data_IF_914861069547
#
_entry.id   IF_914861069547
#
_cell.length_a   1.000
_cell.length_b   1.000
_cell.length_c   1.000
_cell.angle_alpha   90.00
_cell.angle_beta   90.00
_cell.angle_gamma   90.00
#
_symmetry.space_group_name_H-M   'P 1'
#
loop_
_entity.id
_entity.type
_entity.pdbx_description
1 polymer ?
#
# COMPACT_ATOMS: atom_id res chain seq x y z
N UNK A 1 -5.12 -3.64 23.22
CA UNK A 1 -3.65 -4.31 22.62
C UNK A 1 -3.89 -3.97 20.80
N UNK A 2 -2.81 -3.78 20.19
CA UNK A 2 -3.27 -3.67 18.64
C UNK A 2 -3.76 -4.90 18.00
N UNK A 3 -4.05 -4.70 17.12
CA UNK A 3 -5.22 -5.67 16.70
C UNK A 3 -3.91 -5.40 15.64
N UNK A 4 -2.89 -6.48 15.31
CA UNK A 4 -1.72 -6.87 13.91
C UNK A 4 -3.20 -7.05 12.65
N UNK A 5 -3.43 -6.04 11.90
CA UNK A 5 -3.85 -6.40 10.97
C UNK A 5 -2.83 -6.95 9.32
N UNK A 6 -3.24 -8.35 8.95
CA UNK A 6 -1.91 -8.48 8.08
C UNK A 6 -2.68 -8.37 6.68
N UNK A 7 -3.69 -8.06 6.43
CA UNK A 7 -4.28 -7.87 4.90
C UNK A 7 -3.75 -6.40 4.42
N UNK A 8 -3.36 -5.29 5.69
CA UNK A 8 -2.62 -3.91 5.24
C UNK A 8 -1.53 -4.24 4.67
N UNK A 9 -0.23 -5.00 5.47
CA UNK A 9 1.11 -4.83 5.13
C UNK A 9 0.83 -5.69 4.22
N UNK A 10 0.69 -6.74 3.59
CA UNK A 10 0.54 -7.40 2.14
C UNK A 10 0.65 -6.30 1.02
N UNK A 11 -0.25 -5.54 1.32
CA UNK A 11 -0.59 -4.34 -0.17
C UNK A 11 0.77 -3.62 0.07
N UNK A 12 1.42 -3.04 1.21
CA UNK A 12 2.51 -2.37 1.74
C UNK A 12 3.57 -3.25 0.75
N UNK A 13 4.21 -4.64 1.20
CA UNK A 13 5.02 -5.35 0.83
C UNK A 13 5.13 -5.83 -0.31
N UNK A 14 4.07 -5.77 -1.37
CA UNK A 14 3.64 -6.00 -2.49
C UNK A 14 4.27 -5.02 -3.44
N UNK A 15 3.42 -3.43 -3.00
CA UNK A 15 3.89 -2.23 -3.63
C UNK A 15 5.14 -2.04 -2.93
N UNK A 16 6.00 -2.26 -2.01
CA UNK A 16 7.08 -1.72 -1.69
C UNK A 16 8.04 -2.89 -3.38
N UNK A 17 7.24 -4.70 -2.92
CA UNK A 17 8.25 -5.16 -4.10
C UNK A 17 8.26 -4.75 -5.52
N UNK A 18 7.24 -4.22 -6.17
CA UNK A 18 7.14 -3.34 -7.11
C UNK A 18 7.97 -2.48 -7.91
N UNK A 19 8.44 -1.18 -6.35
CA UNK A 19 9.32 -0.66 -6.47
C UNK A 19 10.43 -0.67 -6.72
N UNK A 20 10.80 -2.06 -5.57
CA UNK A 20 12.59 -2.43 -5.77
C UNK A 20 12.56 -2.95 -7.32
N UNK A 21 11.56 -3.63 -7.69
CA UNK A 21 12.09 -4.40 -8.96
C UNK A 21 12.11 -3.43 -10.19
N UNK A 22 10.69 -2.22 -10.22
CA UNK A 22 11.26 -1.37 -11.15
C UNK A 22 12.67 -0.52 -10.86
N UNK A 23 12.98 -0.43 -9.67
CA UNK A 23 14.70 0.28 -9.58
C UNK A 23 15.33 -0.54 -10.34
N UNK A 24 15.46 -2.26 -9.85
CA UNK A 24 15.99 -3.17 -10.30
C UNK A 24 16.68 -3.03 -12.08
N UNK A 25 14.97 -3.03 -12.97
CA UNK A 25 15.28 -3.19 -14.35
C UNK A 25 15.43 -1.92 -14.84
N UNK A 26 15.59 -0.44 -14.33
CA UNK A 26 16.08 0.71 -14.86
C UNK A 26 17.02 0.74 -14.47
N UNK A 27 17.89 0.30 -13.61
CA UNK A 27 19.19 0.20 -13.23
C UNK A 27 20.16 -0.67 -14.01
N UNK A 28 19.43 -2.15 -14.49
CA UNK A 28 20.03 -3.19 -15.76
C UNK A 28 20.03 -2.81 -16.79
N UNK A 29 18.72 -1.54 -17.35
CA UNK A 29 18.41 -1.36 -18.60
C UNK A 29 19.34 -0.06 -18.78
N UNK A 30 20.04 0.58 -17.46
CA UNK A 30 21.54 1.64 -17.46
C UNK A 30 22.76 1.07 -18.12
N UNK A 31 22.96 -0.57 -17.10
CA UNK A 31 23.84 -1.26 -17.33
C UNK A 31 24.53 -1.80 -18.51
N UNK A 32 23.35 -2.45 -19.17
CA UNK A 32 22.98 -2.82 -20.37
C UNK A 32 22.99 -1.81 -21.98
N UNK A 33 22.25 -0.30 -21.88
CA UNK A 33 21.94 0.21 -22.39
C UNK A 33 20.87 -0.28 -23.17
N UNK A 34 20.10 -0.78 -22.60
CA UNK A 34 19.03 -1.88 -23.09
C UNK A 34 17.79 -1.01 -22.43
N UNK A 35 16.84 -0.13 -23.67
CA UNK A 35 15.58 0.68 -23.41
C UNK A 35 14.33 -0.08 -23.45
N UNK A 36 14.36 -1.59 -23.62
CA UNK A 36 13.42 -2.46 -23.57
C UNK A 36 13.15 -2.79 -21.98
N UNK A 37 14.92 -2.94 -20.86
CA UNK A 37 14.67 -3.11 -19.92
C UNK A 37 14.39 -1.45 -18.51
N UNK A 38 14.98 -0.50 -19.28
CA UNK A 38 14.80 0.53 -18.72
C UNK A 38 13.64 0.93 -18.46
N UNK A 39 12.78 1.07 -19.65
CA UNK A 39 11.16 1.65 -20.05
C UNK A 39 10.39 1.28 -19.19
N UNK A 40 10.39 -0.05 -18.90
CA UNK A 40 9.37 -0.78 -17.91
C UNK A 40 9.61 -0.62 -16.25
N UNK A 41 10.92 -0.29 -15.98
CA UNK A 41 11.60 -0.33 -14.64
C UNK A 41 10.89 1.41 -14.56
N UNK A 42 11.20 2.12 -15.29
CA UNK A 42 10.82 3.74 -15.01
C UNK A 42 9.30 3.69 -14.80
N UNK A 43 8.73 2.86 -15.08
CA UNK A 43 7.10 2.64 -15.26
C UNK A 43 6.78 2.14 -13.87
N UNK A 44 8.02 1.23 -13.77
CA UNK A 44 6.94 0.18 -12.82
C UNK A 44 7.00 1.22 -11.18
N UNK A 45 8.31 2.13 -11.18
CA UNK A 45 8.32 3.02 -10.06
C UNK A 45 7.45 3.94 -9.61
N UNK A 46 6.59 4.61 -10.04
CA UNK A 46 5.55 5.09 -9.91
C UNK A 46 4.31 4.31 -9.69
N UNK A 47 3.97 3.48 -10.25
CA UNK A 47 2.90 2.51 -10.05
C UNK A 47 2.74 1.92 -9.12
N UNK A 48 4.22 1.60 -8.53
CA UNK A 48 4.41 1.08 -6.99
C UNK A 48 4.37 1.97 -5.88
N UNK A 49 4.64 3.44 -6.49
CA UNK A 49 4.52 4.61 -5.27
C UNK A 49 2.88 4.38 -5.23
N UNK A 50 2.05 4.64 -6.35
CA UNK A 50 0.90 4.95 -6.14
C UNK A 50 -0.30 4.08 -5.90
N UNK A 51 0.32 2.90 -5.64
CA UNK A 51 -0.18 1.75 -5.10
C UNK A 51 0.15 1.38 -3.50
N UNK A 52 1.44 2.34 -2.93
CA UNK A 52 1.50 2.54 -1.45
C UNK A 52 0.47 3.55 -0.93
N UNK A 53 0.42 4.83 -1.83
CA UNK A 53 -0.46 5.72 -1.75
C UNK A 53 -1.86 5.14 -1.38
N UNK A 54 -2.19 4.67 -2.21
CA UNK A 54 -3.89 3.85 -2.61
C UNK A 54 -3.81 3.03 -1.17
N UNK A 55 -2.62 2.40 -0.69
CA UNK A 55 -3.23 1.08 0.41
C UNK A 55 -3.27 2.07 1.77
N UNK A 56 -2.67 3.03 2.36
CA UNK A 56 -2.66 3.94 3.09
C UNK A 56 -3.85 4.53 2.66
N UNK A 57 -4.63 5.56 1.67
CA UNK A 57 -5.74 5.86 2.04
C UNK A 57 -6.67 4.73 1.89
N UNK A 58 -7.04 3.59 1.85
CA UNK A 58 -7.87 2.02 1.72
C UNK A 58 -7.63 1.96 3.29
N UNK A 59 -6.80 1.76 3.91
CA UNK A 59 -6.53 1.69 5.37
C UNK A 59 -7.84 3.02 5.78
N UNK A 60 -7.08 4.09 5.70
CA UNK A 60 -8.09 5.14 6.39
C UNK A 60 -9.29 5.47 6.54
N UNK A 61 -10.12 5.09 5.20
CA UNK A 61 -11.50 5.02 4.80
C UNK A 61 -12.27 3.84 5.51
N UNK A 62 -11.24 2.66 5.80
CA UNK A 62 -11.77 1.81 6.10
C UNK A 62 -12.15 1.76 7.72
N UNK A 63 -11.16 2.82 8.35
CA UNK A 63 -10.90 2.80 9.96
C UNK A 63 -12.64 4.02 10.51
N UNK A 64 -12.43 4.71 9.75
CA UNK A 64 -13.50 5.64 9.44
C UNK A 64 -15.19 4.71 9.04
N UNK A 65 -15.09 3.19 8.63
CA UNK A 65 -16.20 2.79 8.26
C UNK A 65 -16.57 1.44 9.68
N UNK A 66 -15.31 1.35 9.87
CA UNK A 66 -15.95 0.19 11.24
C UNK A 66 -16.86 1.20 12.02
N UNK A 67 -18.87 0.55 12.49
CA UNK A 67 -19.20 1.18 13.18
C UNK A 67 -18.39 1.97 14.73
N UNK A 68 -17.91 2.90 14.83
CA UNK A 68 -17.84 3.15 16.34
C UNK A 68 -19.15 2.40 16.98
N UNK A 69 -19.00 1.65 17.77
CA UNK A 69 -19.98 0.53 18.35
C UNK A 69 -20.71 1.96 19.43
N UNK A 70 -21.55 2.62 19.50
CA UNK A 70 -21.77 3.17 20.34
C UNK A 70 -22.67 2.15 20.76
N UNK A 71 -21.68 2.03 22.38
CA UNK A 71 -22.53 1.37 23.21
C UNK A 71 -23.96 2.45 23.36
N UNK A 72 -24.83 1.41 23.33
CA UNK A 72 -26.67 2.18 23.94
C UNK A 72 -26.68 2.85 25.23
N UNK A 73 -26.93 4.12 25.25
CA UNK A 73 -26.18 4.60 26.65
C UNK A 73 -27.31 3.84 27.43
N UNK A 74 -26.75 3.24 28.35
CA UNK A 74 -26.98 2.30 29.18
C UNK A 74 -27.53 3.01 30.47
N UNK A 75 -28.95 3.77 30.25
CA UNK A 75 -29.53 4.70 31.43
C UNK A 75 -30.33 3.57 31.95
N UNK A 76 -29.64 3.02 32.64
CA UNK A 76 -29.89 2.18 33.96
C UNK A 76 -30.83 3.13 34.41
N UNK A 77 -32.32 2.67 34.87
CA UNK A 77 -32.98 2.82 35.94
C UNK A 77 -33.04 3.85 36.64
N UNK A 78 -33.71 4.96 36.62
CA UNK A 78 -35.30 5.74 37.79
C UNK A 78 -35.85 6.24 37.27
#
# INVERSE_FOLDING_TARGET
MPKFRPFSIFGRLLASAVVVAGFYLLWLGFVESNALKAVPGAVLIPAGLYAMVSSRRAEIRREDSEPIETDPPTDSQQ
#
